data_IF_391397138503
#
_entry.id   IF_391397138503
#
_cell.length_a   1.000
_cell.length_b   1.000
_cell.length_c   1.000
_cell.angle_alpha   90.00
_cell.angle_beta   90.00
_cell.angle_gamma   90.00
#
_symmetry.space_group_name_H-M   'P 1'
#
loop_
_entity.id
_entity.type
_entity.pdbx_description
1 polymer ?
#
# COMPACT_ATOMS: atom_id res chain seq x y z
N UNK A 1 53.62 -13.02 24.18
CA UNK A 1 54.00 -14.27 23.14
C UNK A 1 52.51 -14.54 22.50
N UNK A 2 51.44 -14.30 23.43
CA UNK A 2 50.21 -13.97 22.32
C UNK A 2 49.82 -13.04 21.34
N UNK A 3 50.15 -12.27 21.21
CA UNK A 3 49.92 -11.21 20.06
C UNK A 3 50.94 -11.37 18.68
N UNK A 4 52.12 -12.03 18.79
CA UNK A 4 52.58 -12.52 17.97
C UNK A 4 52.07 -14.28 17.16
N UNK A 5 51.06 -15.16 17.85
CA UNK A 5 50.29 -15.85 17.47
C UNK A 5 49.22 -15.29 16.66
N UNK A 6 48.32 -14.33 17.57
CA UNK A 6 47.27 -13.89 16.54
C UNK A 6 47.40 -13.19 15.87
N UNK A 7 48.94 -12.06 15.78
CA UNK A 7 49.17 -11.48 14.57
C UNK A 7 49.08 -12.53 13.39
N UNK A 8 50.16 -13.65 13.93
CA UNK A 8 50.30 -14.72 12.25
C UNK A 8 49.09 -15.17 11.71
N UNK A 9 48.34 -15.76 12.77
CA UNK A 9 46.55 -16.32 12.52
C UNK A 9 45.62 -15.16 11.36
N UNK A 10 45.93 -14.04 12.14
CA UNK A 10 45.18 -12.52 11.48
C UNK A 10 45.71 -12.65 9.90
N UNK A 11 47.22 -12.59 9.56
CA UNK A 11 47.51 -12.63 8.70
C UNK A 11 47.59 -13.72 7.48
N UNK A 12 47.09 -15.10 7.81
CA UNK A 12 47.03 -16.17 7.63
C UNK A 12 45.49 -16.23 6.93
N UNK A 13 44.40 -15.76 8.22
CA UNK A 13 42.94 -15.70 7.69
C UNK A 13 43.08 -14.76 6.23
N UNK A 14 43.59 -13.04 6.60
CA UNK A 14 43.59 -11.98 5.60
C UNK A 14 44.30 -12.03 4.13
N UNK A 15 44.12 -13.07 3.29
CA UNK A 15 44.96 -13.31 2.18
C UNK A 15 43.78 -13.30 1.32
N UNK A 16 44.55 -12.14 0.32
CA UNK A 16 44.38 -11.62 -1.06
C UNK A 16 43.03 -12.38 -1.78
N UNK A 17 42.95 -13.52 -1.61
CA UNK A 17 41.90 -14.32 -2.15
C UNK A 17 40.67 -14.34 -0.92
N UNK A 18 41.21 -13.90 0.11
CA UNK A 18 39.65 -14.12 1.21
C UNK A 18 39.33 -12.98 1.32
N UNK A 19 40.31 -11.53 1.25
CA UNK A 19 39.67 -10.08 1.37
C UNK A 19 38.90 -9.84 -0.07
N UNK A 20 39.31 -10.39 -0.96
CA UNK A 20 38.50 -10.57 -2.85
C UNK A 20 36.76 -10.90 -2.20
N UNK A 21 37.00 -12.15 -1.87
CA UNK A 21 35.62 -12.72 -1.26
C UNK A 21 34.66 -11.89 -0.19
N UNK A 22 35.15 -11.53 0.84
CA UNK A 22 34.89 -10.88 1.63
C UNK A 22 34.36 -9.34 1.50
N UNK A 23 34.80 -8.43 0.15
CA UNK A 23 34.31 -7.35 0.04
C UNK A 23 33.28 -7.49 -1.14
N UNK A 24 33.39 -8.53 -2.09
CA UNK A 24 32.18 -9.34 -2.81
C UNK A 24 31.15 -9.37 -2.15
N UNK A 25 31.49 -10.04 -0.95
CA UNK A 25 30.03 -10.30 -0.16
C UNK A 25 29.58 -9.49 0.48
N UNK A 26 30.10 -8.36 0.97
CA UNK A 26 29.71 -7.02 1.42
C UNK A 26 29.31 -6.22 0.08
N UNK A 27 29.79 -6.11 -0.66
CA UNK A 27 28.90 -5.28 -2.14
C UNK A 27 27.79 -6.20 -2.24
N UNK A 28 27.54 -7.67 -2.39
CA UNK A 28 26.41 -7.99 -2.47
C UNK A 28 25.10 -7.66 -1.63
N UNK A 29 25.66 -7.64 -0.96
CA UNK A 29 24.77 -7.42 0.28
C UNK A 29 24.41 -5.71 0.65
N UNK A 30 25.41 -4.90 0.28
CA UNK A 30 25.30 -3.51 0.39
C UNK A 30 23.92 -3.42 -1.24
N UNK A 31 23.94 -4.19 -2.35
CA UNK A 31 23.14 -4.04 -3.11
C UNK A 31 21.58 -4.61 -2.76
N UNK A 32 21.51 -5.95 -2.25
CA UNK A 32 20.70 -6.28 -1.93
C UNK A 32 19.68 -5.68 -0.46
N UNK A 33 20.35 -5.02 0.06
CA UNK A 33 20.00 -4.25 1.21
C UNK A 33 19.02 -2.79 0.74
N UNK A 34 19.88 -1.91 -0.02
CA UNK A 34 19.43 -0.95 -0.97
C UNK A 34 17.98 -1.42 -1.85
N UNK A 35 17.64 -2.40 -2.51
CA UNK A 35 16.83 -2.89 -3.14
C UNK A 35 15.99 -2.93 -1.90
N UNK A 36 15.72 -3.72 -1.15
CA UNK A 36 14.99 -3.85 0.02
C UNK A 36 14.53 -2.83 0.66
N UNK A 37 15.55 -2.19 0.98
CA UNK A 37 15.30 -0.73 1.89
C UNK A 37 13.97 0.34 0.60
N UNK A 38 14.37 0.07 -0.77
CA UNK A 38 13.71 0.64 -2.25
C UNK A 38 11.89 0.31 -1.76
N UNK A 39 11.84 -1.08 -1.85
CA UNK A 39 10.65 -2.15 -1.52
C UNK A 39 9.93 -1.68 -0.27
N UNK A 40 10.35 -1.55 0.60
CA UNK A 40 9.56 -1.17 2.10
C UNK A 40 9.37 0.25 1.81
N UNK A 41 10.04 1.18 0.60
CA UNK A 41 9.33 2.72 1.18
C UNK A 41 8.72 2.89 -0.06
N UNK A 42 8.14 1.77 -1.18
CA UNK A 42 7.28 2.23 -1.69
C UNK A 42 6.19 2.07 -1.36
N UNK A 43 5.28 3.62 -1.48
CA UNK A 43 3.82 3.84 -0.16
C UNK A 43 3.11 3.01 -1.44
N UNK A 44 2.16 2.42 -0.94
CA UNK A 44 1.57 1.18 -1.65
C UNK A 44 0.82 2.09 -2.34
N UNK A 45 0.91 1.94 -3.91
CA UNK A 45 -0.15 2.34 -4.91
C UNK A 45 -1.49 2.65 -4.32
N UNK A 46 -1.80 4.00 -4.58
CA UNK A 46 -3.84 4.16 -4.37
C UNK A 46 -4.35 3.68 -5.32
N UNK A 47 -5.36 2.52 -4.66
CA UNK A 47 -5.95 1.89 -5.03
C UNK A 47 -7.30 2.59 -6.35
N UNK A 48 -7.29 2.10 -7.34
CA UNK A 48 -8.46 2.70 -8.00
C UNK A 48 -10.14 2.13 -7.55
N UNK A 49 -10.34 3.97 -7.01
CA UNK A 49 -12.16 3.19 -6.35
C UNK A 49 -12.75 4.11 -6.64
N UNK A 50 -14.18 3.88 -6.87
CA UNK A 50 -15.53 4.45 -7.13
C UNK A 50 -16.24 5.08 -6.11
N UNK A 51 -16.87 6.20 -6.16
CA UNK A 51 -17.60 6.75 -4.53
C UNK A 51 -19.03 7.05 -5.35
N UNK A 52 -19.95 6.01 -4.63
CA UNK A 52 -21.38 6.87 -4.59
C UNK A 52 -21.77 7.34 -3.60
N UNK A 53 -21.72 8.58 -3.33
CA UNK A 53 -22.25 9.29 -1.83
C UNK A 53 -23.90 9.99 -2.10
N UNK A 54 -24.93 8.79 -1.93
CA UNK A 54 -26.29 9.05 -1.52
C UNK A 54 -26.33 10.23 -0.38
N UNK A 55 -25.63 9.95 0.73
CA UNK A 55 -25.30 11.24 1.99
C UNK A 55 -25.30 12.26 1.49
N UNK A 56 -26.16 13.40 1.57
CA UNK A 56 -25.62 14.74 1.25
C UNK A 56 -25.33 15.16 3.03
N UNK A 57 -25.11 14.75 3.85
CA UNK A 57 -24.61 14.56 5.24
C UNK A 57 -23.01 15.31 5.48
N UNK A 58 -23.29 16.04 6.60
CA UNK A 58 -22.22 16.34 7.04
C UNK A 58 -20.90 14.65 7.29
N UNK A 59 -21.03 13.59 7.76
CA UNK A 59 -20.67 12.41 8.09
C UNK A 59 -20.72 11.82 6.48
N UNK A 60 -21.53 11.70 5.39
CA UNK A 60 -21.36 11.47 3.93
C UNK A 60 -20.02 12.14 3.53
N UNK A 61 -20.06 13.33 2.93
CA UNK A 61 -18.92 14.24 2.69
C UNK A 61 -17.82 13.81 3.34
N UNK A 62 -17.72 13.92 4.92
CA UNK A 62 -16.36 13.81 5.52
C UNK A 62 -15.59 12.15 5.07
N UNK A 63 -16.81 11.24 4.67
CA UNK A 63 -15.95 9.58 4.24
C UNK A 63 -15.59 9.84 3.02
N UNK A 64 -16.34 10.69 2.21
CA UNK A 64 -15.67 11.14 0.68
C UNK A 64 -14.36 11.77 0.87
N UNK A 65 -14.48 12.83 1.73
CA UNK A 65 -12.98 13.24 1.47
C UNK A 65 -12.15 13.05 2.34
N UNK A 66 -12.32 11.66 3.40
CA UNK A 66 -11.11 10.87 3.44
C UNK A 66 -10.92 9.64 2.67
N UNK A 67 -11.80 9.34 1.56
CA UNK A 67 -11.46 8.25 0.73
C UNK A 67 -10.81 8.87 -0.47
N UNK A 68 -10.80 10.23 -1.02
CA UNK A 68 -10.16 11.13 -2.05
C UNK A 68 -8.84 11.44 -1.31
N UNK A 69 -8.42 11.37 0.00
CA UNK A 69 -6.94 11.08 0.44
C UNK A 69 -5.70 10.15 0.26
N UNK A 70 -7.18 8.87 0.49
CA UNK A 70 -6.14 7.54 0.38
C UNK A 70 -6.00 7.05 -0.59
N UNK A 71 -7.12 6.85 -1.61
CA UNK A 71 -7.38 6.13 -2.83
C UNK A 71 -7.08 7.33 -4.41
N UNK A 72 -6.86 6.60 -5.06
CA UNK A 72 -7.46 7.30 -6.69
C UNK A 72 -9.18 7.16 -6.84
N UNK A 73 -10.06 8.21 -6.54
CA UNK A 73 -11.28 8.08 -6.76
C UNK A 73 -11.28 8.34 -8.49
N UNK A 74 -11.53 7.49 -9.05
CA UNK A 74 -11.42 7.62 -10.42
C UNK A 74 -13.41 7.87 -10.85
N UNK A 75 -14.24 7.79 -9.49
CA UNK A 75 -15.76 7.83 -10.29
C UNK A 75 -16.58 8.85 -9.16
N UNK A 76 -16.88 9.68 -8.74
CA UNK A 76 -17.47 10.09 -7.93
C UNK A 76 -19.14 10.51 -8.83
N UNK A 77 -19.99 9.99 -7.67
CA UNK A 77 -21.59 10.10 -8.29
C UNK A 77 -22.78 9.53 -7.74
N UNK A 78 -24.29 9.51 -8.53
CA UNK A 78 -25.18 9.10 -7.78
C UNK A 78 -25.90 7.40 -8.40
N UNK A 79 -24.73 6.90 -9.59
CA UNK A 79 -25.13 5.99 -10.10
C UNK A 79 -23.78 4.83 -10.18
N UNK A 80 -24.65 3.70 -9.65
CA UNK A 80 -23.56 2.74 -9.03
C UNK A 80 -23.12 1.81 -10.48
N UNK A 81 -24.25 1.57 -11.58
CA UNK A 81 -24.38 1.08 -12.72
C UNK A 81 -23.08 1.91 -13.47
N UNK A 82 -23.21 3.57 -13.80
CA UNK A 82 -22.07 4.19 -14.47
C UNK A 82 -20.71 4.16 -13.27
N UNK A 83 -20.42 4.16 -12.14
CA UNK A 83 -19.14 3.48 -11.44
C UNK A 83 -18.91 2.25 -11.74
N UNK A 84 -19.81 1.22 -11.67
CA UNK A 84 -19.09 -0.27 -11.57
C UNK A 84 -18.70 0.11 -13.31
N UNK A 85 -19.09 0.86 -14.18
CA UNK A 85 -18.72 0.07 -15.69
C UNK A 85 -16.98 1.29 -15.91
N UNK A 86 -16.88 2.34 -15.22
CA UNK A 86 -15.70 3.10 -15.35
C UNK A 86 -14.68 2.53 -14.47
N UNK A 87 -15.12 1.73 -13.21
CA UNK A 87 -13.89 0.91 -12.43
C UNK A 87 -13.73 -0.43 -13.29
N UNK A 88 -14.43 -0.92 -13.88
CA UNK A 88 -14.21 -2.12 -14.91
C UNK A 88 -13.47 -1.86 -16.19
N UNK A 89 -13.41 -0.42 -16.76
CA UNK A 89 -12.59 -0.07 -17.36
C UNK A 89 -11.33 0.78 -17.13
N UNK A 90 -10.99 1.25 -16.08
CA UNK A 90 -9.99 1.77 -15.54
C UNK A 90 -9.50 0.56 -14.54
N UNK A 91 -9.41 -0.24 -14.34
CA UNK A 91 -9.20 -1.01 -13.61
C UNK A 91 -8.97 -1.03 -11.66
N UNK A 92 -10.49 -0.43 -11.82
CA UNK A 92 -10.48 -0.13 -10.40
C UNK A 92 -10.68 -1.26 -9.65
N UNK A 93 -10.79 -1.17 -8.08
CA UNK A 93 -10.82 -2.30 -7.10
C UNK A 93 -11.77 -2.47 -6.41
N UNK A 94 -12.47 -1.76 -6.22
CA UNK A 94 -13.84 -1.44 -4.90
C UNK A 94 -14.70 0.04 -5.84
N UNK A 95 -16.24 -0.17 -5.66
CA UNK A 95 -17.16 0.86 -5.38
C UNK A 95 -17.78 0.94 -3.66
N UNK A 96 -17.21 2.20 -3.61
CA UNK A 96 -18.19 2.38 -1.85
C UNK A 96 -19.72 3.52 -2.02
N UNK A 97 -20.65 2.93 -1.42
CA UNK A 97 -21.56 3.26 -1.87
C UNK A 97 -22.56 3.73 -0.37
N UNK A 98 -22.40 5.34 0.00
CA UNK A 98 -22.59 6.03 1.27
C UNK A 98 -23.99 6.01 0.71
N UNK A 99 -25.14 5.37 1.53
CA UNK A 99 -26.61 5.63 1.17
C UNK A 99 -26.84 6.36 1.92
N UNK A 100 -28.50 6.83 1.80
CA UNK A 100 -29.12 7.91 2.48
C UNK A 100 -29.47 7.91 3.66
N UNK A 101 -29.22 8.86 5.07
CA UNK A 101 -29.62 8.40 6.12
C UNK A 101 -28.13 8.14 6.88
N UNK A 102 -27.05 7.97 6.14
CA UNK A 102 -25.83 8.02 7.11
C UNK A 102 -25.85 8.50 7.96
N UNK A 103 -25.42 10.29 7.74
CA UNK A 103 -25.39 11.46 8.47
C UNK A 103 -26.42 10.98 9.76
N UNK A 104 -27.80 10.90 9.54
CA UNK A 104 -28.76 11.12 10.56
C UNK A 104 -28.56 9.73 11.84
N UNK A 105 -28.26 8.60 11.28
CA UNK A 105 -27.75 7.16 11.56
C UNK A 105 -26.85 7.43 12.87
N UNK A 106 -25.74 8.14 12.05
CA UNK A 106 -24.46 8.20 13.51
C UNK A 106 -24.98 9.39 14.27
N UNK A 107 -25.89 10.48 13.87
CA UNK A 107 -26.39 11.36 14.61
C UNK A 107 -27.16 10.95 15.90
N UNK A 108 -27.96 10.09 15.44
CA UNK A 108 -29.14 9.54 16.34
C UNK A 108 -28.33 8.16 17.21
N UNK A 109 -27.10 7.87 17.31
CA UNK A 109 -26.25 7.11 17.94
C UNK A 109 -26.92 5.52 17.42
N UNK A 110 -27.05 5.03 16.05
CA UNK A 110 -27.24 4.40 15.02
C UNK A 110 -25.76 4.28 14.84
N UNK A 111 -25.70 2.89 13.91
CA UNK A 111 -24.27 2.89 13.11
C UNK A 111 -24.68 3.24 11.90
N UNK A 112 -23.63 3.56 11.44
CA UNK A 112 -23.67 4.19 9.76
C UNK A 112 -23.06 3.07 8.97
N UNK A 113 -23.60 3.02 7.70
CA UNK A 113 -23.51 1.61 7.34
C UNK A 113 -23.09 2.02 5.78
N UNK A 114 -21.97 1.27 5.79
CA UNK A 114 -21.59 1.50 3.78
C UNK A 114 -21.90 0.44 3.03
N UNK A 115 -21.94 0.08 2.20
CA UNK A 115 -21.91 -0.67 1.00
C UNK A 115 -21.25 -0.89 -0.09
N UNK A 116 -20.11 -2.01 0.24
CA UNK A 116 -18.79 -2.15 -0.64
C UNK A 116 -19.07 -3.21 -1.88
N UNK A 117 -18.85 -2.77 -2.95
CA UNK A 117 -18.77 -3.36 -3.96
C UNK A 117 -17.52 -3.95 -4.65
N UNK A 118 -16.65 -5.21 -4.28
CA UNK A 118 -15.67 -5.36 -4.79
C UNK A 118 -15.44 -6.03 -6.72
N UNK A 119 -14.34 -5.41 -6.92
CA UNK A 119 -14.45 -6.06 -8.53
C UNK A 119 -12.93 -6.93 -8.15
N UNK A 120 -13.78 -7.90 -8.00
CA UNK A 120 -12.78 -9.18 -7.97
C UNK A 120 -12.04 -9.63 -9.65
N UNK A 121 -11.05 -9.94 -9.69
CA UNK A 121 -9.96 -10.31 -11.25
C UNK A 121 -9.56 -11.20 -11.21
N UNK A 122 -9.77 -12.46 -11.28
CA UNK A 122 -8.74 -13.48 -11.07
C UNK A 122 -8.14 -14.27 -11.82
N UNK A 123 -6.75 -13.81 -11.16
CA UNK A 123 -5.45 -14.33 -11.69
C UNK A 123 -5.64 -15.69 -12.06
N UNK A 124 -5.81 -15.95 -13.01
CA UNK A 124 -5.75 -17.92 -12.93
C UNK A 124 -4.22 -17.84 -13.47
#
# INVERSE_FOLDING_TARGET
>A
MLGNIIKKELKELLTLPTLILTISIAFMYAIIGQSIGKAVHETPQKVNIGIVNLDGGSFGELVEHVLKKYANVIYIGKSEEEGLRMLKEKSGVALIAIPEGFTQNILSGRQGELEIVWIMRGTG
#
